data_IF_750684158544
#
_entry.id   IF_750684158544
#
_cell.length_a   1.000
_cell.length_b   1.000
_cell.length_c   1.000
_cell.angle_alpha   90.00
_cell.angle_beta   90.00
_cell.angle_gamma   90.00
#
_symmetry.space_group_name_H-M   'P 1'
#
loop_
_entity.id
_entity.type
_entity.pdbx_description
1 polymer ?
#
# COMPACT_ATOMS: atom_id res chain seq x y z
N UNK A 1 -16.53 -6.90 -25.00
CA UNK A 1 -15.33 -6.34 -25.18
C UNK A 1 -14.19 -7.02 -24.12
N UNK A 2 -13.03 -7.12 -24.62
CA UNK A 2 -12.14 -7.58 -23.53
C UNK A 2 -11.04 -6.38 -23.31
N UNK A 3 -10.48 -5.53 -22.57
CA UNK A 3 -9.85 -4.41 -22.46
C UNK A 3 -8.65 -4.66 -21.33
N UNK A 4 -7.74 -3.93 -21.65
CA UNK A 4 -6.07 -4.27 -19.87
C UNK A 4 -6.83 -3.01 -19.57
N UNK A 5 -6.75 -2.68 -17.90
CA UNK A 5 -6.97 -1.76 -17.28
C UNK A 5 -5.97 -1.69 -15.88
N UNK A 6 -5.94 -0.70 -15.54
CA UNK A 6 -4.58 -0.62 -14.48
C UNK A 6 -5.76 -1.25 -13.04
N UNK A 7 -4.96 -1.89 -12.32
CA UNK A 7 -5.14 -2.86 -11.21
C UNK A 7 -5.76 -1.80 -10.06
N UNK A 8 -6.69 -2.66 -9.17
CA UNK A 8 -6.85 -1.69 -7.82
C UNK A 8 -5.68 -1.83 -7.01
N UNK A 9 -4.89 -1.06 -7.02
CA UNK A 9 -3.19 -1.19 -6.51
C UNK A 9 -3.33 -0.74 -5.00
N UNK A 10 -4.50 -0.42 -4.40
CA UNK A 10 -4.85 0.05 -2.77
C UNK A 10 -5.39 -1.39 -2.19
N UNK A 11 -6.61 -2.27 -3.01
CA UNK A 11 -6.72 -3.18 -2.97
C UNK A 11 -5.76 -4.49 -2.76
N UNK A 12 -5.33 -4.40 -3.71
CA UNK A 12 -3.80 -5.42 -3.95
C UNK A 12 -2.77 -5.45 -2.88
N UNK A 13 -2.28 -4.24 -2.67
CA UNK A 13 -1.49 -4.13 -1.28
C UNK A 13 -2.38 -4.50 0.09
N UNK A 14 -2.93 -3.76 0.39
CA UNK A 14 -3.99 -4.45 0.97
C UNK A 14 -3.99 -5.86 1.51
N UNK A 15 -4.23 -6.52 0.57
CA UNK A 15 -4.24 -7.86 0.60
C UNK A 15 -3.08 -8.61 0.45
N UNK A 16 -2.05 -8.41 -0.03
CA UNK A 16 -0.74 -9.05 0.38
C UNK A 16 -0.44 -8.79 1.97
N UNK A 17 -0.27 -7.19 2.42
CA UNK A 17 -0.06 -7.58 4.04
C UNK A 17 -1.80 -7.77 4.98
N UNK A 18 -2.28 -8.02 4.28
CA UNK A 18 -3.59 -8.76 5.31
C UNK A 18 -3.07 -9.51 6.22
N UNK A 19 -2.29 -10.64 5.57
CA UNK A 19 -2.24 -11.94 6.48
C UNK A 19 -0.70 -12.32 7.41
N UNK A 20 -0.19 -10.82 7.41
CA UNK A 20 0.51 -10.40 8.29
C UNK A 20 0.22 -8.95 9.53
N UNK A 21 -0.61 -7.97 9.43
CA UNK A 21 -0.69 -7.02 9.88
C UNK A 21 -1.92 -6.82 9.25
N UNK A 22 -2.51 -6.07 10.82
CA UNK A 22 -3.95 -5.16 10.26
C UNK A 22 -3.70 -4.14 8.94
N UNK A 23 -4.63 -4.36 7.96
CA UNK A 23 -4.16 -2.91 7.06
C UNK A 23 -5.28 -2.71 6.31
N UNK A 24 -5.74 -0.96 6.41
CA UNK A 24 -6.98 -0.52 5.31
C UNK A 24 -6.38 0.07 4.60
N UNK A 25 -7.42 0.43 3.94
CA UNK A 25 -7.27 1.35 2.58
C UNK A 25 -8.01 2.68 3.63
N UNK A 26 -7.56 3.81 3.11
CA UNK A 26 -8.64 4.87 3.38
C UNK A 26 -10.10 4.73 2.63
N UNK A 27 -10.85 5.54 3.81
CA UNK A 27 -11.03 5.98 4.85
C UNK A 27 -10.52 5.28 5.98
N UNK A 28 -9.73 5.00 6.98
CA UNK A 28 -9.70 4.86 8.00
C UNK A 28 -11.19 4.30 8.77
N UNK A 29 -11.23 2.76 9.28
CA UNK A 29 -12.74 2.77 9.82
C UNK A 29 -12.41 3.60 10.83
N UNK A 30 -13.91 3.93 12.00
CA UNK A 30 -13.41 5.24 13.25
C UNK A 30 -13.02 4.21 14.19
N UNK A 31 -12.99 2.78 13.98
CA UNK A 31 -12.63 2.37 15.01
C UNK A 31 -11.98 1.13 14.31
N UNK A 32 -10.80 1.53 14.41
CA UNK A 32 -9.21 0.60 13.88
C UNK A 32 -8.63 0.10 14.84
N UNK A 33 -8.19 -1.36 14.89
CA UNK A 33 -7.12 -1.63 15.61
C UNK A 33 -5.71 -1.50 15.61
N UNK A 34 -5.28 -0.81 16.50
CA UNK A 34 -3.55 -1.17 16.34
C UNK A 34 -2.52 -2.09 17.26
N UNK A 35 -1.76 -2.18 16.70
CA UNK A 35 -0.98 -1.70 15.36
C UNK A 35 -1.35 -1.85 13.83
N UNK A 36 -1.36 -0.93 13.39
CA UNK A 36 -2.23 -1.40 11.61
C UNK A 36 -1.45 -0.34 10.45
N UNK A 37 -1.68 -0.35 9.60
CA UNK A 37 -0.95 -0.02 8.41
C UNK A 37 -2.32 0.74 7.42
N UNK A 38 -2.48 2.17 7.11
CA UNK A 38 -3.27 2.28 5.77
C UNK A 38 -2.60 2.55 4.96
N UNK A 39 -3.29 2.39 3.55
CA UNK A 39 -2.53 2.23 2.06
C UNK A 39 -3.46 3.59 1.53
N UNK A 40 -2.46 3.87 0.90
CA UNK A 40 -3.57 5.12 0.36
C UNK A 40 -2.40 5.27 -1.34
N UNK A 41 -3.28 5.53 -2.07
CA UNK A 41 -2.49 6.00 -3.42
C UNK A 41 -2.61 7.49 -3.63
N UNK A 42 -1.85 7.96 -4.25
CA UNK A 42 -1.39 9.59 -3.95
C UNK A 42 -1.23 9.88 -5.23
N UNK A 43 -0.64 8.87 -6.49
CA UNK A 43 -0.61 9.51 -7.73
C UNK A 43 0.11 8.39 -8.35
N UNK A 44 0.70 8.52 -9.34
CA UNK A 44 0.91 7.20 -10.73
C UNK A 44 0.75 8.03 -11.89
N UNK A 45 1.07 7.12 -13.12
CA UNK A 45 1.09 6.97 -14.37
C UNK A 45 0.99 5.78 -15.22
N UNK A 46 0.10 5.64 -15.70
CA UNK A 46 0.08 4.62 -17.18
C UNK A 46 0.99 4.93 -18.27
N UNK A 47 1.50 3.55 -18.65
CA UNK A 47 2.89 3.64 -19.46
C UNK A 47 2.37 1.99 -20.42
N UNK A 48 1.66 2.14 -21.53
CA UNK A 48 0.71 0.71 -21.92
C UNK A 48 0.31 -0.11 -20.87
N UNK A 49 1.78 -1.27 -20.72
CA UNK A 49 0.59 -2.29 -20.09
C UNK A 49 1.40 -2.19 -18.50
N UNK A 50 1.88 -1.46 -18.56
CA UNK A 50 3.05 -1.67 -16.91
C UNK A 50 2.73 -0.04 -16.31
N UNK A 51 2.19 0.13 -15.83
CA UNK A 51 1.63 1.17 -14.50
C UNK A 51 2.39 1.45 -13.14
N UNK A 52 2.80 2.52 -13.19
CA UNK A 52 3.68 3.07 -12.36
C UNK A 52 2.66 3.68 -11.02
N UNK A 53 2.43 3.52 -10.16
CA UNK A 53 1.56 3.96 -8.56
C UNK A 53 2.54 4.48 -7.23
N UNK A 54 2.34 5.54 -7.09
CA UNK A 54 2.55 6.54 -5.79
C UNK A 54 1.71 6.01 -4.93
N UNK A 55 2.39 5.25 -3.78
CA UNK A 55 1.54 4.71 -2.79
C UNK A 55 2.20 5.10 -1.29
N UNK A 56 1.54 5.87 -0.24
CA UNK A 56 1.92 5.98 0.88
C UNK A 56 1.34 4.61 1.77
N UNK A 57 2.50 4.50 2.34
CA UNK A 57 1.96 3.40 4.08
C UNK A 57 2.33 4.54 5.21
N UNK A 58 1.09 4.78 6.02
CA UNK A 58 1.35 5.38 7.03
C UNK A 58 1.22 3.90 8.07
N UNK A 59 2.00 3.55 8.86
CA UNK A 59 1.99 2.42 10.28
C UNK A 59 1.76 3.44 11.46
N UNK A 60 0.87 3.39 11.92
CA UNK A 60 0.50 3.40 13.41
C UNK A 60 0.76 2.40 14.80
N UNK A 61 1.40 2.90 16.02
CA UNK A 61 1.47 2.30 16.41
C UNK A 61 1.46 2.80 18.12
N UNK A 62 1.51 2.38 19.22
CA UNK A 62 1.62 2.96 20.81
C UNK A 62 3.29 3.80 20.22
N UNK A 63 4.19 3.16 19.77
CA UNK A 63 5.34 3.77 20.00
C UNK A 63 5.75 4.18 18.86
N UNK A 64 6.65 5.11 18.46
CA UNK A 64 7.78 5.34 17.86
C UNK A 64 8.19 4.03 17.05
N UNK A 65 9.10 3.16 17.83
CA UNK A 65 9.94 2.28 17.59
C UNK A 65 9.02 1.09 16.74
N UNK A 66 7.91 1.29 17.85
CA UNK A 66 6.87 0.25 17.07
C UNK A 66 5.96 -0.15 15.58
N UNK A 67 5.65 1.70 15.53
CA UNK A 67 5.65 1.78 14.08
C UNK A 67 6.75 2.25 13.00
N UNK A 68 7.80 2.21 13.20
CA UNK A 68 8.96 2.07 12.34
C UNK A 68 9.18 0.85 12.05
N UNK A 69 9.11 -0.42 13.24
CA UNK A 69 8.95 -1.57 12.49
C UNK A 69 8.32 -2.28 12.13
N UNK A 70 7.11 -1.67 12.48
CA UNK A 70 5.92 -2.40 11.85
C UNK A 70 5.93 -1.81 10.03
N UNK A 71 6.28 -0.49 9.62
CA UNK A 71 6.47 -0.16 8.47
C UNK A 71 7.44 -0.89 7.43
N UNK A 72 8.87 -1.01 8.35
CA UNK A 72 9.95 -2.09 7.89
C UNK A 72 9.88 -3.42 6.89
N UNK A 73 9.07 -3.79 7.98
CA UNK A 73 8.16 -5.10 7.53
C UNK A 73 7.26 -4.87 6.90
N UNK A 74 6.15 -3.89 6.70
CA UNK A 74 5.65 -4.10 5.71
C UNK A 74 6.04 -3.55 4.51
N UNK A 75 7.20 -2.72 4.28
CA UNK A 75 8.02 -2.62 3.03
C UNK A 75 8.88 -3.94 2.94
N UNK A 76 9.33 -4.58 3.81
CA UNK A 76 10.17 -5.84 3.50
C UNK A 76 9.04 -7.09 2.54
N UNK A 77 8.23 -7.10 2.94
CA UNK A 77 6.89 -8.25 2.18
C UNK A 77 6.18 -7.59 1.46
N UNK A 78 6.29 -6.33 0.90
CA UNK A 78 5.99 -5.91 -0.68
C UNK A 78 7.12 -6.25 -1.53
N UNK A 79 8.27 -6.12 -0.83
CA UNK A 79 9.57 -5.97 -1.77
C UNK A 79 9.88 -7.58 -2.03
N UNK A 80 9.34 -8.60 -1.20
CA UNK A 80 9.82 -10.15 -1.38
C UNK A 80 8.54 -10.79 -2.28
N UNK A 81 7.16 -10.15 -2.39
CA UNK A 81 6.07 -10.38 -2.91
C UNK A 81 6.73 -9.66 -4.44
N UNK A 82 6.72 -8.99 -4.56
CA UNK A 82 7.35 -8.22 -5.97
C UNK A 82 8.58 -9.35 -6.40
N UNK A 83 8.89 -10.00 -6.00
CA UNK A 83 9.49 -11.33 -6.57
C UNK A 83 9.00 -12.60 -7.14
N UNK A 84 7.73 -12.52 -6.69
CA UNK A 84 6.58 -13.78 -7.23
C UNK A 84 5.81 -13.01 -8.53
N UNK A 85 6.08 -14.18 -9.76
CA UNK A 85 5.74 -13.87 -10.85
C UNK A 85 4.28 -14.28 -10.62
N UNK A 86 3.25 -14.71 -9.92
CA UNK A 86 1.98 -14.61 -10.11
C UNK A 86 1.80 -13.49 -9.16
N UNK A 87 2.22 -12.75 -8.84
CA UNK A 87 1.80 -11.08 -8.49
C UNK A 87 1.71 -9.95 -9.66
N UNK A 88 0.70 -9.29 -9.95
CA UNK A 88 0.77 -8.02 -10.83
C UNK A 88 1.59 -7.22 -10.03
N UNK A 89 2.42 -7.02 -9.15
CA UNK A 89 3.46 -5.87 -8.58
C UNK A 89 5.02 -6.58 -9.19
N UNK A 90 5.50 -5.96 -9.67
CA UNK A 90 6.86 -6.21 -10.83
C UNK A 90 8.16 -5.37 -9.70
N UNK A 91 8.11 -4.16 -9.21
CA UNK A 91 9.13 -3.63 -8.23
C UNK A 91 8.43 -2.73 -7.88
N UNK A 92 8.95 -2.89 -6.08
CA UNK A 92 8.75 -1.66 -5.27
C UNK A 92 9.85 -1.25 -5.10
N UNK A 93 10.37 0.55 -5.13
CA UNK A 93 10.85 1.16 -4.61
C UNK A 93 10.63 2.07 -3.40
N UNK A 94 11.19 2.44 -2.51
CA UNK A 94 10.97 3.59 -1.70
C UNK A 94 11.58 4.80 -1.91
N UNK A 95 10.41 5.65 -1.90
CA UNK A 95 11.50 7.13 -2.57
C UNK A 95 11.53 8.28 -1.29
N UNK A 96 10.73 7.58 -0.36
CA UNK A 96 10.95 8.19 0.75
C UNK A 96 10.37 7.55 2.42
N UNK A 97 11.31 7.15 3.64
CA UNK A 97 10.98 6.62 4.55
C UNK A 97 10.92 7.18 6.07
N UNK A 98 10.55 6.42 7.22
CA UNK A 98 10.77 7.36 8.53
C UNK A 98 10.70 8.78 8.21
N UNK A 99 9.32 9.00 7.76
CA UNK A 99 8.19 10.92 8.56
C UNK A 99 7.68 10.32 9.33
N UNK A 100 7.86 10.98 10.82
CA UNK A 100 7.56 10.87 12.14
C UNK A 100 6.27 11.94 12.04
N UNK A 101 5.48 11.67 12.81
CA UNK A 101 4.20 12.09 13.39
C UNK A 101 3.65 11.74 14.18
N UNK A 102 2.70 11.99 14.73
CA UNK A 102 1.38 11.78 15.58
C UNK A 102 0.19 11.43 14.65
N UNK A 103 -0.93 10.41 15.11
CA UNK A 103 -2.12 10.76 14.34
C UNK A 103 -3.04 11.57 14.54
N UNK A 104 -3.48 12.60 13.65
CA UNK A 104 -4.47 13.45 13.32
C UNK A 104 -5.66 13.61 14.32
N UNK A 105 -5.82 12.12 14.15
CA UNK A 105 -6.96 11.75 15.14
C UNK A 105 -7.26 10.87 16.35
N UNK A 106 -5.83 10.54 16.26
CA UNK A 106 -5.43 10.03 17.93
C UNK A 106 -4.18 10.54 18.37
N UNK A 107 -3.77 11.70 18.75
CA UNK A 107 -2.73 12.11 19.05
C UNK A 107 -1.70 11.11 20.09
N UNK A 108 -2.16 10.16 20.87
CA UNK A 108 -1.49 8.92 21.42
C UNK A 108 -1.01 7.91 20.83
N UNK A 109 -1.15 8.12 19.38
CA UNK A 109 -0.58 7.04 18.91
C UNK A 109 0.69 7.30 17.45
N UNK A 110 1.70 6.87 17.67
CA UNK A 110 2.75 7.20 17.23
C UNK A 110 2.11 6.79 15.43
N UNK A 111 2.65 7.60 14.67
CA UNK A 111 2.45 7.59 13.18
C UNK A 111 3.75 7.67 12.48
N UNK A 112 4.53 6.89 10.93
CA UNK A 112 5.43 6.32 10.60
C UNK A 112 4.93 6.27 9.43
N UNK A 113 4.97 6.48 8.05
CA UNK A 113 4.66 6.80 7.14
C UNK A 113 6.11 6.74 6.01
N UNK A 114 5.89 6.38 4.71
CA UNK A 114 6.54 6.16 3.48
C UNK A 114 6.29 6.29 2.20
N UNK A 115 6.94 7.00 1.66
CA UNK A 115 6.43 7.09 -0.23
C UNK A 115 7.00 5.71 -0.76
N UNK A 116 5.92 4.91 -1.60
CA UNK A 116 6.68 4.02 -2.30
C UNK A 116 6.17 4.17 -3.69
N UNK A 117 7.06 4.25 -4.65
CA UNK A 117 6.70 3.67 -6.09
C UNK A 117 6.25 2.13 -6.42
N UNK A 118 5.56 1.91 -6.98
CA UNK A 118 5.14 0.10 -7.26
C UNK A 118 4.57 0.32 -9.05
N UNK A 119 5.24 -0.70 -9.19
CA UNK A 119 5.05 -0.81 -10.89
C UNK A 119 4.44 -2.14 -11.32
N UNK A 120 3.26 -2.11 -11.88
CA UNK A 120 2.28 -3.19 -11.59
C UNK A 120 1.97 -3.70 -13.18
N UNK A 121 1.98 -4.68 -13.42
CA UNK A 121 0.86 -4.92 -14.93
C UNK A 121 -1.13 -4.58 -14.59
N UNK A 122 -0.93 -4.44 -15.96
CA UNK A 122 -2.32 -4.40 -16.15
C UNK A 122 -3.01 -5.79 -16.02
N UNK A 123 -4.07 -5.52 -15.44
CA UNK A 123 -5.07 -6.57 -15.77
C UNK A 123 -6.16 -7.08 -16.85
N UNK A 124 -6.59 -7.85 -17.36
CA UNK A 124 -7.32 -7.81 -18.23
C UNK A 124 -8.99 -8.31 -17.58
N UNK A 125 -10.30 -7.54 -17.95
CA UNK A 125 -11.63 -7.64 -18.16
C UNK A 125 -12.33 -7.37 -19.51
N UNK A 126 -13.71 -7.62 -18.81
CA UNK A 126 -14.41 -7.95 -19.93
C UNK A 126 -15.69 -6.88 -19.96
N UNK A 127 -16.13 -6.04 -20.40
CA UNK A 127 -16.97 -5.29 -20.25
C UNK A 127 -18.46 -5.58 -21.35
N UNK A 128 -19.34 -5.43 -20.79
CA UNK A 128 -20.39 -5.64 -21.72
C UNK A 128 -20.91 -4.17 -22.27
N UNK A 129 -21.77 -4.10 -23.43
CA UNK A 129 -22.50 -2.80 -23.49
C UNK A 129 -23.45 -3.02 -22.71
N UNK A 130 -24.09 -1.72 -22.36
CA UNK A 130 -25.24 -0.97 -21.53
C UNK A 130 -26.30 -1.59 -22.68
#
# INVERSE_FOLDING_TARGET
MEILRSIDIENIVRLALTDYFNTYCRPLPAKFKVPCIEVQRVGGSDKNTIDSFDIVLDARAETEEKADELLRNAIGVLKKISDDQATAIRMVTVNSSGSWGSDPVRPDLAMCSARLNILAHQEKTIINRR
#
